data_IF_800497070280
#
_entry.id   IF_800497070280
#
_cell.length_a   1.000
_cell.length_b   1.000
_cell.length_c   1.000
_cell.angle_alpha   90.00
_cell.angle_beta   90.00
_cell.angle_gamma   90.00
#
_symmetry.space_group_name_H-M   'P 1'
#
loop_
_entity.id
_entity.type
_entity.pdbx_description
1 polymer ?
#
# COMPACT_ATOMS: atom_id res chain seq x y z
N UNK A 1 21.38 12.77 -9.06
CA UNK A 1 20.67 12.29 -10.09
C UNK A 1 20.08 11.59 -9.31
N UNK A 2 18.58 11.20 -8.83
CA UNK A 2 17.67 10.33 -8.16
C UNK A 2 17.41 9.08 -9.11
N UNK A 3 18.25 8.57 -9.22
CA UNK A 3 17.70 6.83 -9.72
C UNK A 3 16.76 6.58 -10.05
N UNK A 4 15.22 6.91 -10.93
CA UNK A 4 14.23 6.39 -10.97
C UNK A 4 14.33 4.90 -10.68
N UNK A 5 13.35 4.95 -9.29
CA UNK A 5 13.18 3.62 -8.97
C UNK A 5 12.06 3.09 -9.53
N UNK A 6 11.90 1.89 -10.34
CA UNK A 6 10.57 1.36 -10.58
C UNK A 6 9.67 0.91 -9.79
N UNK A 7 9.99 0.73 -8.55
CA UNK A 7 9.04 0.29 -7.60
C UNK A 7 8.67 1.49 -6.85
N UNK A 8 8.73 2.75 -6.98
CA UNK A 8 8.04 3.85 -6.31
C UNK A 8 6.77 4.79 -7.07
N UNK A 9 6.31 3.78 -7.94
CA UNK A 9 5.28 4.80 -8.79
C UNK A 9 4.25 4.71 -7.94
N UNK A 10 3.65 6.23 -8.16
CA UNK A 10 2.54 6.54 -7.19
C UNK A 10 1.47 5.89 -8.40
N UNK A 11 0.16 5.88 -6.99
CA UNK A 11 -1.26 5.47 -7.59
C UNK A 11 -1.85 6.14 -8.36
N UNK A 12 -1.52 7.18 -8.60
CA UNK A 12 -1.56 8.51 -9.34
C UNK A 12 -0.68 8.22 -11.04
N UNK A 13 0.57 8.17 -10.76
CA UNK A 13 0.82 8.01 -12.07
C UNK A 13 0.98 6.19 -12.82
N UNK A 14 0.59 4.99 -11.64
CA UNK A 14 0.05 3.94 -11.71
C UNK A 14 -1.64 4.28 -12.99
N UNK A 15 -2.42 5.02 -12.52
CA UNK A 15 -3.86 5.52 -13.24
C UNK A 15 -3.14 5.75 -14.64
N UNK A 16 -2.56 7.05 -14.90
CA UNK A 16 -2.06 7.98 -15.49
C UNK A 16 -1.78 6.66 -16.61
N UNK A 17 -0.40 6.33 -16.62
CA UNK A 17 0.01 5.86 -17.35
C UNK A 17 0.02 4.54 -17.62
N UNK A 18 -0.77 3.24 -16.88
CA UNK A 18 -1.22 1.87 -17.61
C UNK A 18 -3.01 2.13 -17.36
N UNK A 19 -4.14 2.86 -17.12
CA UNK A 19 -5.35 2.52 -17.72
C UNK A 19 -5.58 3.97 -18.29
N UNK A 20 -5.09 4.73 -18.37
CA UNK A 20 -6.05 6.41 -19.15
C UNK A 20 -4.91 6.62 -19.92
N UNK A 21 -3.01 5.67 -20.41
CA UNK A 21 -2.66 5.84 -21.53
C UNK A 21 -2.26 7.47 -21.69
N UNK A 22 -1.67 8.11 -20.77
CA UNK A 22 -1.30 9.56 -19.96
C UNK A 22 -0.03 9.04 -19.64
N UNK A 23 0.88 10.14 -20.87
CA UNK A 23 2.41 10.32 -20.12
C UNK A 23 2.57 11.47 -19.09
N UNK A 24 3.40 11.17 -18.28
CA UNK A 24 3.57 11.85 -17.23
C UNK A 24 4.61 12.64 -17.26
N UNK A 25 4.70 13.93 -17.54
CA UNK A 25 5.92 14.62 -17.65
C UNK A 25 6.60 15.11 -16.32
N UNK A 26 7.37 14.99 -15.67
CA UNK A 26 7.75 15.59 -14.74
C UNK A 26 8.67 16.77 -14.69
N UNK A 27 8.24 17.72 -14.04
CA UNK A 27 9.07 18.99 -14.14
C UNK A 27 10.05 18.87 -13.08
N UNK A 28 11.11 18.79 -13.37
CA UNK A 28 12.27 18.81 -12.23
C UNK A 28 12.96 19.99 -12.39
N UNK A 29 12.34 21.19 -12.66
CA UNK A 29 13.27 22.58 -11.92
C UNK A 29 11.92 23.53 -11.88
N UNK A 30 12.18 24.84 -11.15
CA UNK A 30 10.97 25.75 -10.76
C UNK A 30 10.75 26.22 -12.28
N UNK A 31 11.58 26.63 -13.07
CA UNK A 31 11.62 27.28 -14.20
C UNK A 31 10.35 26.23 -14.90
N UNK A 32 10.53 25.25 -15.01
CA UNK A 32 9.11 24.19 -15.74
C UNK A 32 7.51 24.53 -14.89
N UNK A 33 8.02 25.07 -13.82
CA UNK A 33 6.36 25.50 -13.14
C UNK A 33 5.72 26.84 -12.95
N UNK A 34 7.00 28.21 -13.55
CA UNK A 34 6.83 29.30 -13.14
C UNK A 34 5.71 29.69 -13.29
N UNK A 35 5.30 29.51 -14.08
CA UNK A 35 3.38 30.08 -14.80
C UNK A 35 2.44 29.68 -13.17
N UNK A 36 2.43 28.42 -12.69
CA UNK A 36 1.63 27.74 -12.02
C UNK A 36 2.28 28.25 -10.56
N UNK A 37 3.91 28.40 -9.95
CA UNK A 37 3.99 29.24 -9.22
C UNK A 37 3.54 30.62 -8.93
N UNK A 38 3.46 30.86 -9.75
CA UNK A 38 2.87 32.49 -9.99
C UNK A 38 1.60 32.57 -9.32
N UNK A 39 0.94 31.99 -10.11
CA UNK A 39 -0.81 31.50 -9.68
C UNK A 39 -0.97 31.36 -8.32
N UNK A 40 0.14 29.96 -7.88
CA UNK A 40 -0.58 29.80 -6.42
C UNK A 40 0.21 30.39 -5.81
N UNK A 41 1.09 31.39 -5.83
CA UNK A 41 1.74 32.56 -4.51
C UNK A 41 0.57 33.83 -4.79
N UNK A 42 -0.50 33.76 -5.99
CA UNK A 42 -1.45 35.29 -5.45
C UNK A 42 -2.65 34.17 -4.92
N UNK A 43 -2.77 33.02 -5.26
CA UNK A 43 -3.74 32.07 -4.51
C UNK A 43 -4.10 31.87 -3.04
N UNK A 44 -2.63 31.68 -2.57
CA UNK A 44 -2.28 31.79 -1.23
C UNK A 44 -2.30 33.02 -0.48
N UNK A 45 -1.73 34.27 -0.77
CA UNK A 45 -1.85 35.49 -0.37
C UNK A 45 -3.05 35.75 -0.71
N UNK A 46 -3.84 35.87 -1.53
CA UNK A 46 -5.08 36.62 -1.75
C UNK A 46 -6.37 36.46 -1.44
N UNK A 47 -6.86 34.76 -2.05
CA UNK A 47 -7.91 33.71 -1.45
C UNK A 47 -8.01 33.66 0.23
N UNK A 48 -6.64 33.81 0.36
CA UNK A 48 -6.75 33.49 2.11
C UNK A 48 -7.39 34.89 2.53
N UNK A 49 -6.68 35.75 2.04
CA UNK A 49 -7.39 37.15 2.51
C UNK A 49 -8.59 37.36 2.50
N UNK A 50 -9.38 37.10 1.27
CA UNK A 50 -10.95 37.38 0.67
C UNK A 50 -11.32 36.83 1.43
N UNK A 51 -11.31 34.94 1.85
CA UNK A 51 -12.05 34.51 2.96
C UNK A 51 -12.12 35.15 4.61
N UNK A 52 -11.07 35.39 5.08
CA UNK A 52 -11.49 36.25 6.22
C UNK A 52 -12.08 37.44 6.41
N UNK A 53 -11.85 38.16 4.94
CA UNK A 53 -12.38 39.29 4.93
C UNK A 53 -14.31 38.96 4.60
N UNK A 54 -14.32 38.08 4.19
CA UNK A 54 -15.92 37.46 4.43
C UNK A 54 -16.18 36.84 5.54
N UNK A 55 -15.82 36.88 6.47
CA UNK A 55 -15.75 35.81 7.57
C UNK A 55 -16.00 34.18 7.58
N UNK A 56 -15.60 33.53 6.10
CA UNK A 56 -15.87 32.55 6.18
C UNK A 56 -14.88 31.12 6.89
N UNK A 57 -15.56 30.49 7.59
CA UNK A 57 -15.04 29.55 7.86
C UNK A 57 -15.56 27.67 8.03
N UNK A 58 -16.73 27.70 6.92
CA UNK A 58 -16.56 26.25 6.68
C UNK A 58 -16.28 26.07 5.27
N UNK A 59 -15.83 24.78 4.66
CA UNK A 59 -15.74 24.35 3.96
C UNK A 59 -16.65 24.70 2.62
N UNK A 60 -18.13 24.38 2.78
CA UNK A 60 -18.97 24.57 2.31
C UNK A 60 -19.32 26.08 1.23
N UNK A 61 -19.06 26.84 2.74
CA UNK A 61 -18.94 28.68 2.36
C UNK A 61 -18.05 28.83 1.42
N UNK A 62 -16.69 28.43 1.89
CA UNK A 62 -15.36 28.50 0.86
C UNK A 62 -15.77 28.18 -0.36
N UNK A 63 -16.47 27.21 -0.87
CA UNK A 63 -16.68 26.72 -2.11
C UNK A 63 -17.58 27.40 -2.37
N UNK A 64 -18.58 27.74 -2.01
CA UNK A 64 -19.48 28.83 -2.48
C UNK A 64 -19.33 29.97 -3.19
N UNK A 65 -18.34 30.58 -1.91
CA UNK A 65 -17.53 31.53 -2.39
C UNK A 65 -16.35 31.64 -3.55
N UNK A 66 -15.78 30.63 -3.76
CA UNK A 66 -15.08 30.11 -4.71
C UNK A 66 -16.11 30.36 -6.68
N UNK A 67 -16.91 29.78 -5.98
CA UNK A 67 -17.60 29.75 -7.61
C UNK A 67 -18.22 31.07 -7.90
N UNK A 68 -19.15 31.29 -6.57
CA UNK A 68 -20.12 32.71 -7.02
C UNK A 68 -19.12 33.99 -7.09
N UNK A 69 -18.00 34.33 -6.45
CA UNK A 69 -17.30 35.46 -6.53
C UNK A 69 -15.86 35.78 -6.68
N UNK A 70 -15.51 34.69 -6.14
CA UNK A 70 -13.74 34.78 -6.20
C UNK A 70 -13.49 34.48 -7.78
N UNK A 71 -14.05 33.33 -8.54
CA UNK A 71 -13.65 32.56 -9.64
C UNK A 71 -13.87 33.91 -10.73
N UNK A 72 -15.30 34.41 -11.15
CA UNK A 72 -15.87 35.62 -11.91
C UNK A 72 -14.73 36.53 -11.99
N UNK A 73 -14.42 37.37 -10.41
CA UNK A 73 -13.70 38.79 -9.92
C UNK A 73 -11.70 37.90 -10.12
N UNK A 74 -11.46 36.89 -10.64
CA UNK A 74 -10.22 36.79 -10.75
C UNK A 74 -10.20 36.18 -12.03
N UNK A 75 -10.98 35.92 -13.00
CA UNK A 75 -10.87 35.49 -14.29
C UNK A 75 -10.78 36.69 -15.19
N UNK A 76 -12.05 37.57 -14.87
CA UNK A 76 -12.61 39.51 -15.21
C UNK A 76 -10.94 40.10 -15.28
N UNK A 77 -9.85 39.36 -14.61
CA UNK A 77 -8.66 40.87 -14.35
C UNK A 77 -7.43 39.66 -14.92
N UNK A 78 -7.34 38.40 -14.77
CA UNK A 78 -6.31 37.71 -15.68
C UNK A 78 -6.62 36.39 -16.23
N UNK A 79 -7.69 36.36 -16.50
CA UNK A 79 -7.91 35.36 -17.97
C UNK A 79 -7.67 36.07 -19.44
N UNK A 80 -6.65 34.91 -19.88
CA UNK A 80 -6.31 35.25 -21.26
C UNK A 80 -6.55 34.27 -22.26
N UNK A 81 -7.75 35.06 -23.20
CA UNK A 81 -8.34 33.98 -24.06
C UNK A 81 -7.25 32.84 -25.12
N UNK A 82 -7.79 31.70 -25.19
CA UNK A 82 -6.46 30.97 -25.91
C UNK A 82 -7.00 31.46 -27.23
N UNK A 83 -5.58 31.32 -27.36
CA UNK A 83 -5.18 31.76 -29.40
C UNK A 83 -6.25 30.94 -30.16
N UNK A 84 -6.58 29.86 -30.22
CA UNK A 84 -7.18 29.11 -30.43
C UNK A 84 -8.46 28.35 -29.82
N UNK A 85 -9.88 28.07 -30.28
CA UNK A 85 -10.98 27.37 -29.49
C UNK A 85 -11.08 26.11 -29.45
N UNK A 86 -10.16 25.42 -30.81
CA UNK A 86 -10.39 23.74 -30.38
C UNK A 86 -10.19 22.83 -29.76
N UNK A 87 -10.89 22.62 -29.38
CA UNK A 87 -10.78 21.15 -28.66
C UNK A 87 -10.35 20.34 -28.54
N UNK A 88 -9.02 20.22 -27.72
CA UNK A 88 -7.83 19.08 -27.93
C UNK A 88 -8.09 18.01 -27.10
N UNK A 89 -9.19 18.08 -26.04
CA UNK A 89 -8.92 17.05 -25.59
C UNK A 89 -10.01 15.59 -25.32
N UNK A 90 -8.89 14.68 -25.33
CA UNK A 90 -9.38 13.08 -25.63
C UNK A 90 -10.94 12.61 -24.91
N UNK A 91 -11.65 12.25 -26.04
CA UNK A 91 -13.01 11.67 -24.71
C UNK A 91 -12.79 10.47 -24.39
N UNK A 92 -13.40 10.18 -23.11
CA UNK A 92 -13.18 8.86 -22.72
C UNK A 92 -14.32 7.90 -23.37
N UNK A 93 -13.39 6.66 -24.08
CA UNK A 93 -14.25 5.68 -24.34
C UNK A 93 -15.93 5.25 -23.54
N UNK A 94 -16.44 4.57 -23.92
CA UNK A 94 -17.52 4.18 -22.96
C UNK A 94 -17.22 3.12 -21.63
N UNK A 95 -15.86 2.25 -21.68
CA UNK A 95 -15.32 1.57 -21.19
C UNK A 95 -14.40 2.07 -20.37
N UNK A 96 -13.64 3.28 -20.22
CA UNK A 96 -12.88 3.95 -19.52
C UNK A 96 -13.88 4.32 -18.63
N UNK A 97 -15.37 5.19 -18.84
CA UNK A 97 -16.15 6.07 -17.84
C UNK A 97 -16.70 4.63 -17.19
N UNK A 98 -17.05 3.57 -17.34
CA UNK A 98 -17.25 2.45 -16.51
C UNK A 98 -16.60 2.05 -15.74
N UNK A 99 -15.44 2.32 -15.67
CA UNK A 99 -13.96 1.98 -14.91
C UNK A 99 -13.74 2.76 -14.11
N UNK A 100 -13.55 4.09 -14.15
CA UNK A 100 -13.12 5.10 -13.24
C UNK A 100 -12.97 4.95 -12.09
N UNK A 101 -13.79 4.40 -11.34
CA UNK A 101 -13.59 3.93 -9.95
C UNK A 101 -12.87 3.11 -9.41
N UNK A 102 -12.22 2.13 -10.49
CA UNK A 102 -11.37 1.29 -10.96
C UNK A 102 -9.94 1.74 -10.77
N UNK A 103 -10.04 2.95 -11.86
CA UNK A 103 -8.95 3.19 -12.56
C UNK A 103 -8.31 4.12 -11.49
N UNK A 104 -9.09 5.40 -10.59
CA UNK A 104 -8.73 5.85 -9.39
C UNK A 104 -8.44 5.40 -8.29
N UNK A 105 -8.87 4.05 -8.12
CA UNK A 105 -8.94 3.17 -6.56
C UNK A 105 -7.27 3.43 -6.26
N UNK A 106 -6.97 3.11 -4.88
CA UNK A 106 -5.68 2.58 -4.44
C UNK A 106 -4.99 1.22 -4.44
N UNK A 107 -4.63 0.99 -5.49
CA UNK A 107 -4.35 -0.74 -6.09
C UNK A 107 -3.18 -1.61 -5.15
N UNK A 108 -3.39 -2.20 -4.89
CA UNK A 108 -2.57 -3.18 -4.21
C UNK A 108 -2.45 -4.37 -4.12
N UNK A 109 -1.22 -4.76 -3.95
CA UNK A 109 -0.78 -6.57 -4.22
C UNK A 109 -1.37 -7.18 -2.97
N UNK A 110 -1.64 -8.34 -2.88
CA UNK A 110 -2.01 -9.07 -1.70
C UNK A 110 -2.07 -10.81 -2.22
N UNK A 111 -1.34 -11.34 -1.19
CA UNK A 111 -1.62 -12.62 -1.35
C UNK A 111 -2.49 -13.42 -0.82
N UNK A 112 -3.57 -14.38 -1.49
CA UNK A 112 -4.49 -14.99 -1.26
C UNK A 112 -3.64 -16.64 -0.45
N UNK A 113 -4.24 -16.56 1.26
CA UNK A 113 -3.71 -17.12 2.04
C UNK A 113 -4.21 -18.72 1.72
N UNK A 114 -3.61 -19.93 2.78
CA UNK A 114 -3.94 -21.22 2.27
C UNK A 114 -5.43 -21.63 2.70
N UNK A 115 -6.21 -20.89 3.65
CA UNK A 115 -7.14 -20.76 3.98
C UNK A 115 -8.59 -19.89 2.91
N UNK A 116 -7.96 -19.29 1.86
CA UNK A 116 -8.62 -18.37 1.04
C UNK A 116 -8.76 -17.35 1.67
N UNK A 117 -8.08 -16.66 2.68
CA UNK A 117 -8.07 -15.55 3.51
C UNK A 117 -7.70 -14.31 2.40
N UNK A 118 -7.62 -12.88 2.58
CA UNK A 118 -6.73 -11.94 2.17
C UNK A 118 -6.73 -11.11 2.98
N UNK A 119 -5.54 -10.46 3.42
CA UNK A 119 -5.83 -9.64 5.14
C UNK A 119 -5.30 -8.01 4.05
N UNK A 120 -6.08 -6.86 4.64
CA UNK A 120 -5.87 -5.56 4.01
C UNK A 120 -6.28 -4.98 5.04
N UNK A 121 -5.59 -3.68 5.33
CA UNK A 121 -5.48 -2.55 6.35
C UNK A 121 -6.47 -2.97 7.84
N UNK A 122 -5.93 -3.93 8.08
CA UNK A 122 -6.05 -4.80 9.65
C UNK A 122 -7.46 -5.69 9.52
N UNK A 123 -8.19 -5.64 8.34
CA UNK A 123 -9.15 -6.41 8.25
C UNK A 123 -8.64 -7.73 7.39
N UNK A 124 -9.78 -8.72 7.43
CA UNK A 124 -9.53 -10.21 7.18
C UNK A 124 -10.55 -10.68 6.11
N UNK A 125 -10.61 -10.63 4.91
CA UNK A 125 -11.86 -11.30 3.97
C UNK A 125 -11.67 -12.67 3.66
N UNK A 126 -12.84 -13.28 3.74
CA UNK A 126 -12.76 -14.78 3.27
C UNK A 126 -13.55 -14.61 1.80
N UNK A 127 -12.77 -15.21 1.10
CA UNK A 127 -13.03 -15.72 0.18
C UNK A 127 -14.21 -16.65 -0.04
N UNK A 128 -15.15 -15.99 -0.91
CA UNK A 128 -16.38 -17.16 -1.60
C UNK A 128 -15.97 -18.63 -1.92
N UNK A 129 -16.99 -19.56 -1.90
CA UNK A 129 -16.38 -20.89 -2.45
C UNK A 129 -17.14 -21.24 -4.30
N UNK A 130 -17.77 -20.07 -4.10
CA UNK A 130 -18.43 -19.70 -5.39
C UNK A 130 -17.58 -18.39 -5.99
N UNK A 131 -16.99 -18.42 -7.25
CA UNK A 131 -15.94 -17.18 -7.38
C UNK A 131 -16.05 -17.41 -9.31
N UNK A 132 -15.60 -15.87 -10.17
CA UNK A 132 -16.13 -16.31 -11.36
C UNK A 132 -15.12 -16.78 -11.84
N UNK A 133 -13.76 -16.49 -11.58
CA UNK A 133 -12.32 -17.38 -11.85
C UNK A 133 -11.75 -17.95 -10.37
N UNK A 134 -11.01 -19.10 -11.50
CA UNK A 134 -10.23 -20.26 -10.37
C UNK A 134 -9.28 -19.39 -9.34
N UNK A 135 -9.18 -20.01 -7.92
CA UNK A 135 -8.52 -19.34 -6.97
C UNK A 135 -7.55 -20.15 -6.48
N UNK A 136 -5.89 -20.14 -6.73
CA UNK A 136 -4.94 -20.72 -5.85
C UNK A 136 -5.00 -20.42 -4.58
N UNK A 137 -4.12 -20.95 -4.07
CA UNK A 137 -3.75 -20.52 -3.08
C UNK A 137 -2.12 -19.77 -3.41
N UNK A 138 -1.77 -19.02 -2.70
CA UNK A 138 -0.84 -18.38 -2.45
C UNK A 138 -0.60 -17.23 -3.99
N UNK A 139 -2.01 -17.34 -4.61
CA UNK A 139 -2.22 -16.48 -5.84
C UNK A 139 -2.45 -14.78 -5.49
N UNK A 140 -2.01 -13.64 -6.45
CA UNK A 140 -1.43 -12.54 -5.66
C UNK A 140 -2.94 -12.05 -6.43
N UNK A 141 -3.62 -11.11 -5.72
CA UNK A 141 -4.76 -10.46 -5.76
C UNK A 141 -4.25 -8.78 -6.07
N UNK A 142 -5.44 -8.10 -6.66
CA UNK A 142 -5.28 -6.99 -6.63
C UNK A 142 -6.20 -6.52 -5.75
N UNK A 143 -5.94 -5.66 -4.71
CA UNK A 143 -6.73 -5.07 -3.67
C UNK A 143 -7.17 -3.62 -4.51
N UNK A 144 -8.34 -3.33 -4.66
CA UNK A 144 -9.10 -1.84 -4.50
C UNK A 144 -9.72 -1.45 -3.71
N UNK A 145 -9.08 -0.17 -3.59
CA UNK A 145 -9.23 0.98 -2.34
C UNK A 145 -10.06 1.77 -3.33
N UNK A 146 -11.59 2.03 -3.28
CA UNK A 146 -12.41 2.92 -4.46
C UNK A 146 -12.53 4.22 -3.13
N UNK A 147 -12.65 5.56 -4.07
CA UNK A 147 -13.12 6.53 -3.25
C UNK A 147 -14.37 6.53 -2.27
N UNK A 148 -15.03 5.77 -2.39
CA UNK A 148 -16.39 5.21 -1.57
C UNK A 148 -16.11 4.72 -0.51
N UNK A 149 -14.99 4.28 -0.45
CA UNK A 149 -14.51 3.40 1.06
C UNK A 149 -14.37 2.19 0.45
N UNK A 150 -15.25 1.62 -0.47
CA UNK A 150 -14.99 -0.01 -0.87
C UNK A 150 -14.15 -0.36 -1.63
N UNK A 151 -14.25 -1.70 -0.96
CA UNK A 151 -12.99 -2.57 -1.26
C UNK A 151 -13.35 -3.75 -2.01
N UNK A 152 -12.48 -3.87 -3.30
CA UNK A 152 -12.78 -5.05 -4.44
C UNK A 152 -11.37 -5.60 -4.38
N UNK A 153 -11.54 -6.95 -4.30
CA UNK A 153 -10.45 -7.72 -4.85
C UNK A 153 -10.53 -8.29 -6.29
N UNK A 154 -9.43 -8.19 -7.32
CA UNK A 154 -9.06 -8.63 -8.75
C UNK A 154 -8.49 -9.70 -8.69
N UNK A 155 -8.38 -10.88 -9.19
CA UNK A 155 -7.49 -11.71 -10.09
C UNK A 155 -8.44 -11.81 -11.46
N UNK A 156 -6.95 -11.91 -12.16
CA UNK A 156 -7.01 -12.10 -13.73
C UNK A 156 -8.38 -11.46 -14.54
N UNK A 157 -8.65 -10.27 -14.63
CA UNK A 157 -9.61 -9.27 -14.48
C UNK A 157 -11.27 -9.85 -14.44
N UNK A 158 -11.33 -10.28 -13.25
CA UNK A 158 -12.50 -10.77 -12.35
C UNK A 158 -12.80 -10.29 -11.11
N UNK A 159 -14.12 -9.65 -10.35
CA UNK A 159 -13.99 -9.34 -9.25
C UNK A 159 -14.26 -10.50 -8.28
N UNK A 160 -13.83 -10.78 -7.12
CA UNK A 160 -14.09 -11.95 -6.30
C UNK A 160 -15.21 -11.73 -5.61
N UNK A 161 -15.29 -12.53 -5.64
CA UNK A 161 -17.01 -12.59 -4.04
C UNK A 161 -15.92 -13.17 -2.81
N UNK A 162 -16.43 -12.10 -1.64
CA UNK A 162 -15.82 -12.44 -0.39
C UNK A 162 -17.06 -11.60 0.34
N UNK A 163 -16.40 -12.14 1.74
CA UNK A 163 -17.15 -11.55 3.00
C UNK A 163 -15.70 -10.97 4.13
N UNK A 164 -16.03 -9.93 4.82
CA UNK A 164 -15.66 -9.46 6.05
C UNK A 164 -15.09 -10.49 6.96
N UNK A 165 -14.20 -10.65 7.67
CA UNK A 165 -14.32 -11.66 9.05
C UNK A 165 -14.70 -10.67 10.67
N UNK A 166 -15.07 -10.79 10.91
CA UNK A 166 -14.92 -9.90 12.33
C UNK A 166 -13.63 -10.13 13.01
N UNK A 167 -13.14 -10.99 13.01
CA UNK A 167 -11.83 -11.45 13.47
C UNK A 167 -11.16 -12.72 12.32
N UNK A 168 -9.70 -12.06 12.92
CA UNK A 168 -9.22 -13.03 11.81
C UNK A 168 -8.80 -14.44 12.42
N UNK A 169 -9.02 -15.75 11.75
CA UNK A 169 -9.43 -16.97 12.52
C UNK A 169 -7.50 -17.17 13.04
N UNK A 170 -8.04 -17.45 14.31
CA UNK A 170 -6.94 -18.07 15.31
C UNK A 170 -6.09 -19.29 14.73
N UNK A 171 -4.72 -19.13 14.47
CA UNK A 171 -3.99 -19.98 13.86
C UNK A 171 -4.31 -21.30 15.64
N UNK A 172 -4.83 -22.54 14.92
CA UNK A 172 -5.05 -23.76 15.75
C UNK A 172 -3.28 -24.12 15.85
N UNK A 173 -2.83 -23.56 17.09
CA UNK A 173 -1.13 -24.46 16.64
C UNK A 173 -1.85 -25.68 17.06
N UNK A 174 -1.79 -26.87 16.22
CA UNK A 174 -1.82 -28.20 16.31
C UNK A 174 -0.48 -28.42 16.57
N UNK A 175 -0.22 -28.66 17.93
CA UNK A 175 1.11 -29.37 18.60
C UNK A 175 1.65 -30.09 17.88
N UNK A 176 3.01 -29.73 17.23
CA UNK A 176 2.91 -31.09 16.33
C UNK A 176 4.22 -31.36 17.36
N UNK A 177 3.71 -32.48 17.91
CA UNK A 177 4.79 -33.57 18.74
C UNK A 177 5.95 -33.64 17.52
N UNK A 178 6.85 -32.79 18.41
CA UNK A 178 8.32 -33.11 17.94
C UNK A 178 8.35 -34.85 17.67
N UNK A 179 8.17 -35.21 16.48
CA UNK A 179 8.87 -36.52 16.50
C UNK A 179 10.56 -37.38 16.64
N UNK A 180 10.77 -36.03 16.53
CA UNK A 180 12.36 -35.60 16.87
C UNK A 180 12.34 -35.87 18.49
N UNK A 181 13.24 -36.53 18.82
CA UNK A 181 13.57 -36.75 20.29
C UNK A 181 15.34 -35.56 20.61
N UNK A 182 15.33 -34.55 20.41
CA UNK A 182 16.50 -33.35 20.02
C UNK A 182 17.70 -34.43 21.24
N UNK A 183 18.69 -34.80 21.06
CA UNK A 183 19.44 -34.91 21.88
C UNK A 183 20.24 -34.11 22.81
N UNK A 184 19.86 -34.30 23.84
CA UNK A 184 20.38 -33.01 24.62
C UNK A 184 22.03 -33.66 25.21
N UNK A 185 22.44 -32.43 24.15
CA UNK A 185 23.92 -32.65 24.01
C UNK A 185 24.85 -32.22 25.49
N UNK A 186 24.38 -32.24 27.11
CA UNK A 186 24.49 -31.83 27.74
C UNK A 186 24.89 -32.49 29.12
N UNK A 187 24.52 -33.95 28.59
CA UNK A 187 24.74 -34.86 29.86
C UNK A 187 25.72 -34.99 30.57
N UNK A 188 26.48 -34.28 31.73
CA UNK A 188 27.42 -34.81 32.49
C UNK A 188 26.72 -35.98 33.14
N UNK A 189 27.93 -37.22 33.02
CA UNK A 189 27.67 -38.18 33.98
C UNK A 189 27.85 -38.15 35.58
N UNK A 190 27.18 -38.82 36.21
CA UNK A 190 28.04 -38.61 37.42
C UNK A 190 28.84 -39.20 38.00
N UNK A 191 29.14 -38.49 39.53
CA UNK A 191 30.37 -39.09 40.10
C UNK A 191 31.40 -40.50 39.75
N UNK A 192 29.98 -41.02 40.03
CA UNK A 192 30.13 -42.38 40.36
C UNK A 192 30.14 -43.25 38.87
N UNK A 193 30.37 -42.18 38.01
CA UNK A 193 30.40 -43.19 36.62
C UNK A 193 31.88 -43.71 36.34
N UNK A 194 31.70 -45.24 35.83
CA UNK A 194 33.08 -45.51 35.23
C UNK A 194 34.06 -44.67 34.80
N UNK A 195 34.00 -44.53 33.73
CA UNK A 195 34.99 -43.30 33.11
C UNK A 195 35.54 -42.32 33.59
N UNK A 196 34.78 -41.79 34.72
CA UNK A 196 35.78 -41.09 35.85
C UNK A 196 36.12 -41.93 36.79
N UNK A 197 36.22 -42.93 37.12
CA UNK A 197 36.99 -43.76 37.93
C UNK A 197 38.37 -44.01 37.91
N UNK A 198 38.54 -44.06 35.86
CA UNK A 198 39.77 -44.64 35.36
C UNK A 198 40.69 -42.95 35.60
N UNK A 199 40.05 -41.96 35.04
CA UNK A 199 41.06 -40.78 35.47
C UNK A 199 41.45 -40.49 36.91
N UNK A 200 40.83 -40.93 37.97
CA UNK A 200 41.12 -40.76 39.49
C UNK A 200 42.90 -41.50 39.81
N UNK A 201 42.20 -42.98 39.22
CA UNK A 201 43.51 -43.91 39.23
C UNK A 201 44.74 -43.85 38.48
N UNK A 202 44.62 -42.84 37.14
CA UNK A 202 45.55 -42.73 36.51
C UNK A 202 46.26 -41.25 36.99
N UNK A 203 45.85 -40.09 37.43
CA UNK A 203 46.37 -38.95 38.48
C UNK A 203 47.40 -39.40 39.90
N UNK A 204 46.55 -40.45 40.34
CA UNK A 204 47.14 -41.12 41.45
C UNK A 204 48.32 -41.66 41.33
N UNK A 205 48.53 -42.92 40.39
CA UNK A 205 49.65 -43.85 39.56
C UNK A 205 50.72 -42.51 39.20
N UNK A 206 50.13 -41.40 38.55
CA UNK A 206 51.82 -39.95 38.63
C UNK A 206 51.65 -39.84 39.65
N UNK A 207 51.50 -39.05 40.56
CA UNK A 207 51.73 -39.03 41.92
C UNK A 207 52.56 -39.82 42.91
N UNK A 208 52.28 -41.06 42.60
CA UNK A 208 53.09 -42.08 42.84
C UNK A 208 54.55 -42.58 42.58
N UNK A 209 54.98 -41.88 41.23
CA UNK A 209 55.96 -41.92 40.49
C UNK A 209 57.35 -41.19 40.30
N UNK A 210 56.94 -40.26 41.79
CA UNK A 210 58.06 -39.23 41.64
C UNK A 210 58.48 -39.53 43.12
N UNK A 211 59.33 -40.92 43.33
CA UNK A 211 60.79 -41.43 44.31
C UNK A 211 61.84 -41.87 43.65
#
# INVERSE_FOLDING_TARGET
LAKENPDTLTQFERAMKNDLNIEIIHAHSPQAKGRVEKLFKTLQDRLIKELRLNNISTIKEANRFLEEEFFPKFNAKFMVEPRTKANLHKELTKREKSRLDSIFSGQYKRVVRNDFTIDHKKNCYQLDKIQPVTICKRDIVTVEERMDQTIQFRLRGKYLNYKLLPEKPKKINVDKTQWVIVANSNYKPPVDHPWRKTAKLEYLKKLTKVS
#
